data_IF_798884111968
#
_entry.id   IF_798884111968
#
_cell.length_a   1.000
_cell.length_b   1.000
_cell.length_c   1.000
_cell.angle_alpha   90.00
_cell.angle_beta   90.00
_cell.angle_gamma   90.00
#
_symmetry.space_group_name_H-M   'P 1'
#
loop_
_entity.id
_entity.type
_entity.pdbx_description
1 polymer ?
#
# COMPACT_ATOMS: atom_id res chain seq x y z
N UNK A 1 15.37 5.41 8.97
CA UNK A 1 14.75 6.23 8.97
C UNK A 1 13.47 6.52 7.94
N UNK A 2 12.33 6.47 8.67
CA UNK A 2 11.10 6.71 8.17
C UNK A 2 11.04 7.31 6.79
N UNK A 3 10.45 7.07 5.67
CA UNK A 3 10.51 7.63 4.35
C UNK A 3 8.83 7.63 3.47
N UNK A 4 8.39 8.15 3.45
CA UNK A 4 7.23 8.62 2.74
C UNK A 4 6.79 7.86 0.76
N UNK A 5 6.67 6.73 0.60
CA UNK A 5 6.51 6.48 -0.52
C UNK A 5 5.24 5.90 -1.04
N UNK A 6 5.49 6.57 -2.41
CA UNK A 6 4.92 6.23 -3.32
C UNK A 6 4.42 4.96 -3.98
N UNK A 7 3.39 4.23 -3.91
CA UNK A 7 3.09 2.65 -4.57
C UNK A 7 2.17 3.20 -6.07
N UNK A 8 2.57 2.68 -6.85
CA UNK A 8 1.04 2.99 -8.20
C UNK A 8 1.13 1.35 -8.98
N UNK A 9 -0.26 1.07 -8.65
CA UNK A 9 -0.61 -0.34 -8.87
C UNK A 9 -0.86 -1.56 -7.78
N UNK A 10 -1.04 -0.34 -6.51
CA UNK A 10 -0.52 -1.14 -4.92
C UNK A 10 -2.23 -2.01 -4.83
N UNK A 11 -3.27 -2.11 -5.48
CA UNK A 11 -3.99 -2.65 -4.91
C UNK A 11 -4.40 -4.00 -4.91
N UNK A 12 -3.20 -4.90 -5.73
CA UNK A 12 -3.15 -6.10 -5.43
C UNK A 12 -1.93 -6.69 -5.75
N UNK A 13 -1.37 -7.58 -6.18
CA UNK A 13 -0.17 -8.96 -6.31
C UNK A 13 1.09 -7.90 -5.29
N UNK A 14 2.39 -7.65 -6.54
CA UNK A 14 3.40 -7.22 -5.97
C UNK A 14 3.43 -6.03 -5.13
N UNK A 15 2.62 -5.15 -5.88
CA UNK A 15 1.89 -3.76 -5.18
C UNK A 15 1.80 -3.39 -4.22
N UNK A 16 0.79 -4.32 -3.57
CA UNK A 16 0.40 -4.75 -2.67
C UNK A 16 0.76 -5.14 -1.44
N UNK A 17 1.80 -6.39 -1.93
CA UNK A 17 2.64 -7.00 -0.73
C UNK A 17 3.98 -6.08 -0.49
N UNK A 18 4.56 -5.62 -1.45
CA UNK A 18 5.42 -4.34 -1.12
C UNK A 18 4.85 -3.35 -0.36
N UNK A 19 3.35 -2.52 -0.11
CA UNK A 19 3.01 -1.76 0.69
C UNK A 19 2.99 -2.42 1.79
N UNK A 20 2.62 -3.63 2.21
CA UNK A 20 2.10 -4.33 3.40
C UNK A 20 4.02 -4.29 3.95
N UNK A 21 4.83 -4.65 3.74
CA UNK A 21 6.02 -5.04 3.70
C UNK A 21 6.87 -3.47 4.35
N UNK A 22 6.66 -2.32 3.08
CA UNK A 22 7.25 -1.39 3.85
C UNK A 22 6.38 -0.55 4.60
N UNK A 23 5.00 -0.92 4.87
CA UNK A 23 4.67 -0.27 6.08
C UNK A 23 4.62 -0.94 7.80
N UNK A 24 4.82 -1.78 7.33
CA UNK A 24 5.38 -3.09 8.73
C UNK A 24 6.91 -2.38 9.12
N UNK A 25 7.53 -1.84 7.90
CA UNK A 25 9.03 -1.38 8.70
C UNK A 25 9.25 0.10 9.18
N UNK A 26 7.78 0.68 9.11
CA UNK A 26 7.02 2.42 9.76
C UNK A 26 7.50 2.85 8.56
N UNK A 27 7.43 3.14 7.94
CA UNK A 27 7.31 3.87 6.55
C UNK A 27 6.14 4.61 6.42
N UNK A 28 5.81 5.59 6.26
CA UNK A 28 4.43 6.09 5.31
C UNK A 28 3.95 5.67 3.48
N UNK A 29 2.89 5.10 4.16
CA UNK A 29 2.80 4.29 2.02
C UNK A 29 1.50 4.85 1.79
N UNK A 30 1.87 5.53 0.13
CA UNK A 30 0.91 6.24 -0.20
C UNK A 30 -0.05 5.00 -1.42
N UNK A 31 -0.70 4.34 -1.21
CA UNK A 31 -1.57 3.47 -2.34
C UNK A 31 -1.92 4.43 -3.57
N UNK A 32 -1.68 4.40 -4.53
CA UNK A 32 -1.80 4.58 -5.71
C UNK A 32 -2.47 3.73 -6.84
N UNK A 33 -4.15 3.77 -7.66
CA UNK A 33 -4.42 2.72 -8.29
C UNK A 33 -5.77 3.25 -8.57
N UNK A 34 -6.56 2.65 -9.88
CA UNK A 34 -7.43 3.55 -10.72
C UNK A 34 -9.06 3.18 -9.76
N UNK A 35 -9.02 2.18 -9.28
CA UNK A 35 -10.04 1.67 -8.74
C UNK A 35 -9.95 1.92 -7.20
N UNK A 36 -10.98 2.87 -7.23
CA UNK A 36 -11.04 3.25 -5.45
C UNK A 36 -11.67 2.14 -4.38
N UNK A 37 -12.66 1.22 -4.48
CA UNK A 37 -13.10 0.36 -3.90
C UNK A 37 -12.13 -1.02 -3.46
N UNK A 38 -10.95 -1.28 -4.75
CA UNK A 38 -9.73 -2.15 -4.37
C UNK A 38 -8.49 -1.53 -3.53
N UNK A 39 -8.90 -0.37 -3.98
CA UNK A 39 -7.73 0.65 -3.04
C UNK A 39 -8.47 0.34 -1.47
N UNK A 40 -9.68 0.64 -1.25
CA UNK A 40 -9.95 0.57 -0.04
C UNK A 40 -9.92 -1.01 1.00
N UNK A 41 -10.47 -1.82 -0.14
CA UNK A 41 -10.03 -3.57 0.30
C UNK A 41 -8.58 -3.61 0.64
N UNK A 42 -7.62 -2.94 -0.04
CA UNK A 42 -5.93 -3.54 -0.24
C UNK A 42 -5.19 -2.54 1.13
N UNK A 43 -6.09 -1.28 2.04
CA UNK A 43 -5.87 -0.53 3.02
C UNK A 43 -6.33 -1.80 4.03
N UNK A 44 -7.56 -2.13 4.08
CA UNK A 44 -7.78 -2.94 4.98
C UNK A 44 -6.79 -4.06 5.55
N UNK A 45 -6.80 -4.61 4.34
CA UNK A 45 -5.89 -5.82 4.13
C UNK A 45 -4.56 -5.61 4.72
N UNK A 46 -3.70 -4.25 4.69
CA UNK A 46 -2.52 -3.66 4.99
C UNK A 46 -2.43 -3.33 6.41
N UNK A 47 -3.93 -2.63 7.06
CA UNK A 47 -3.52 -2.08 8.18
C UNK A 47 -4.11 -3.51 9.17
N UNK A 48 -4.57 -4.25 8.88
CA UNK A 48 -4.66 -5.79 9.78
C UNK A 48 -2.85 -6.10 10.19
#
# INVERSE_FOLDING_TARGET
>A
MPKTILITGSTDGIGKHLAMKLASEGHEVILHGRNSEKLRVALSDILR
#
